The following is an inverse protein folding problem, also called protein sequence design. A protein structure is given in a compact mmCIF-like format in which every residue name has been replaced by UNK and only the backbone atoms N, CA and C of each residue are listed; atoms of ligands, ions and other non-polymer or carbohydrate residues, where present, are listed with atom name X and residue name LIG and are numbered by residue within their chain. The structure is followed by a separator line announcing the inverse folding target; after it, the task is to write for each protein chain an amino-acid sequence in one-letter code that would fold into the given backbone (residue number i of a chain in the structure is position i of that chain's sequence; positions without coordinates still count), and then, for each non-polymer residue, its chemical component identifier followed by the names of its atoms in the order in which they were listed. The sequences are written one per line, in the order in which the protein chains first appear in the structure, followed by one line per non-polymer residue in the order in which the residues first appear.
data_IF_255594413042
#
_entry.id   IF_255594413042
#
_cell.length_a   1.000
_cell.length_b   1.000
_cell.length_c   1.000
_cell.angle_alpha   90.00
_cell.angle_beta   90.00
_cell.angle_gamma   90.00
#
_symmetry.space_group_name_H-M   'P 1'
#
loop_
_entity.id
_entity.type
_entity.pdbx_description
1 polymer ?
#
# COMPACT_ATOMS: atom_id res chain seq x y z
N UNK A 1 -9.49 25.46 -0.67
CA UNK A 1 -9.71 26.69 0.31
C UNK A 1 -9.58 26.00 1.53
N UNK A 2 -8.77 27.37 2.29
CA UNK A 2 -8.29 27.27 3.74
C UNK A 2 -9.51 28.25 4.35
N UNK A 3 -10.65 27.84 5.14
CA UNK A 3 -11.51 28.88 5.74
C UNK A 3 -11.00 29.37 7.07
N UNK A 4 -11.25 30.37 7.74
CA UNK A 4 -10.85 30.89 9.15
C UNK A 4 -11.88 30.13 10.14
N UNK A 5 -11.43 30.37 11.51
CA UNK A 5 -11.87 29.95 12.42
C UNK A 5 -13.73 31.10 12.90
N UNK A 6 -13.22 32.00 12.54
CA UNK A 6 -14.27 33.50 11.91
C UNK A 6 -15.13 33.13 11.29
N UNK A 7 -15.19 32.70 10.03
CA UNK A 7 -15.90 32.12 8.89
C UNK A 7 -16.88 30.78 9.34
N UNK A 8 -16.23 29.88 9.83
CA UNK A 8 -16.60 28.96 10.69
C UNK A 8 -17.63 28.74 11.45
N UNK A 9 -17.56 30.03 12.35
CA UNK A 9 -18.52 30.13 13.55
C UNK A 9 -19.49 31.09 13.11
N UNK A 10 -19.63 31.82 11.68
CA UNK A 10 -20.16 32.81 10.89
C UNK A 10 -21.39 31.97 10.26
N UNK A 11 -20.55 31.29 9.48
CA UNK A 11 -21.21 30.29 8.21
C UNK A 11 -21.45 28.55 7.84
N UNK A 12 -20.71 28.14 9.08
CA UNK A 12 -20.79 26.84 9.19
C UNK A 12 -22.10 26.69 9.85
N UNK A 13 -23.38 25.75 9.27
CA UNK A 13 -24.63 25.62 9.25
C UNK A 13 -24.64 24.60 10.84
N UNK A 14 -23.51 23.77 11.17
CA UNK A 14 -23.84 23.01 12.10
C UNK A 14 -22.99 23.56 13.31
N UNK A 15 -22.06 24.25 13.08
CA UNK A 15 -20.84 24.98 13.92
C UNK A 15 -20.97 26.56 14.47
N UNK A 16 -21.64 26.99 13.37
CA UNK A 16 -21.68 28.68 13.37
C UNK A 16 -23.04 28.91 14.27
N UNK A 17 -22.35 30.41 15.17
CA UNK A 17 -23.99 30.74 15.66
C UNK A 17 -23.91 30.27 17.44
N UNK A 18 -24.94 30.21 17.92
CA UNK A 18 -25.37 30.05 19.50
C UNK A 18 -25.74 28.52 19.77
N UNK A 19 -24.81 27.69 18.92
CA UNK A 19 -24.64 25.91 18.99
C UNK A 19 -24.48 25.20 20.09
N UNK A 20 -25.25 25.20 21.23
CA UNK A 20 -24.60 24.41 22.42
C UNK A 20 -23.85 23.11 22.09
N UNK A 21 -23.19 22.55 22.91
CA UNK A 21 -22.49 21.14 23.11
C UNK A 21 -23.44 19.89 22.71
N UNK A 22 -24.86 20.80 23.20
CA UNK A 22 -25.79 19.44 23.63
C UNK A 22 -26.69 19.01 22.08
N UNK A 23 -26.60 20.70 21.66
CA UNK A 23 -27.29 20.16 20.23
C UNK A 23 -26.39 19.70 19.39
N UNK A 24 -24.92 20.48 19.19
CA UNK A 24 -24.39 19.45 18.34
C UNK A 24 -24.51 18.10 18.55
N UNK A 25 -23.92 17.58 19.58
CA UNK A 25 -24.08 16.15 20.24
C UNK A 25 -25.24 15.55 19.36
N UNK A 26 -26.42 16.21 19.71
CA UNK A 26 -27.82 15.83 19.21
C UNK A 26 -27.98 15.80 17.92
N UNK A 27 -27.94 16.82 17.39
CA UNK A 27 -27.55 16.56 15.61
C UNK A 27 -26.60 15.39 15.05
N UNK A 28 -25.31 15.14 15.92
CA UNK A 28 -24.21 14.13 15.38
C UNK A 28 -25.04 12.90 15.67
N UNK A 29 -25.53 12.38 16.59
CA UNK A 29 -26.42 11.16 17.05
C UNK A 29 -27.49 10.94 16.27
N UNK A 30 -28.16 11.72 15.63
CA UNK A 30 -29.83 11.85 14.22
C UNK A 30 -28.69 11.92 13.35
N UNK A 31 -27.82 11.99 13.01
CA UNK A 31 -27.37 12.06 11.63
C UNK A 31 -27.94 10.75 10.70
N UNK A 32 -28.13 9.57 11.45
CA UNK A 32 -28.32 8.17 10.93
C UNK A 32 -26.99 7.86 9.69
N UNK A 33 -25.89 7.95 10.17
CA UNK A 33 -24.96 7.73 8.97
C UNK A 33 -24.65 6.12 9.49
N UNK A 34 -24.10 5.28 8.14
CA UNK A 34 -24.14 4.31 8.43
C UNK A 34 -22.55 4.03 9.06
N UNK A 35 -22.66 3.24 10.11
CA UNK A 35 -21.12 3.17 10.92
C UNK A 35 -20.24 2.44 9.99
N UNK A 36 -18.81 3.23 9.94
CA UNK A 36 -17.84 2.79 9.30
C UNK A 36 -17.48 1.37 9.18
N UNK A 37 -17.38 0.31 8.59
CA UNK A 37 -17.01 -0.85 8.65
C UNK A 37 -16.01 -1.22 9.42
N UNK A 38 -14.59 -0.68 9.90
CA UNK A 38 -13.50 -0.99 10.78
C UNK A 38 -13.81 -0.10 12.00
N UNK A 39 -14.92 0.99 12.10
CA UNK A 39 -14.68 1.89 13.36
C UNK A 39 -14.55 1.19 14.93
N UNK A 40 -15.35 0.12 15.02
CA UNK A 40 -14.98 -0.85 16.03
C UNK A 40 -13.34 -1.70 16.29
N UNK A 41 -13.09 -1.41 15.25
CA UNK A 41 -11.06 -1.77 15.28
C UNK A 41 -10.92 -0.80 15.69
N UNK A 42 -11.15 0.49 14.80
CA UNK A 42 -9.93 1.68 14.74
C UNK A 42 -10.39 3.08 16.14
N UNK A 43 -11.70 2.72 16.80
CA UNK A 43 -11.72 3.64 17.74
C UNK A 43 -10.80 2.67 18.83
N UNK A 44 -11.06 1.82 19.16
CA UNK A 44 -10.59 1.34 20.30
C UNK A 44 -8.96 1.39 20.54
N UNK A 45 -8.70 1.25 19.17
CA UNK A 45 -6.90 1.13 18.53
C UNK A 45 -6.13 2.47 18.90
N UNK A 46 -7.51 3.51 18.62
CA UNK A 46 -6.76 4.85 18.33
C UNK A 46 -6.89 5.43 19.78
N UNK A 47 -7.72 4.91 21.07
CA UNK A 47 -8.07 5.37 22.02
C UNK A 47 -6.66 4.62 22.94
N UNK A 48 -6.04 3.41 22.55
CA UNK A 48 -4.75 3.01 22.83
C UNK A 48 -3.48 3.60 22.06
N UNK A 49 -3.39 4.78 21.53
CA UNK A 49 -2.36 4.91 20.66
C UNK A 49 -2.05 3.90 19.56
N UNK A 50 -2.81 3.43 19.09
CA UNK A 50 -2.54 2.31 17.93
C UNK A 50 -1.85 1.21 18.67
N UNK A 51 -1.57 1.12 20.29
CA UNK A 51 -0.93 -0.24 20.43
C UNK A 51 -2.25 -1.29 19.91
N UNK A 52 -1.69 -2.72 19.94
CA UNK A 52 -2.72 -3.95 19.32
C UNK A 52 -2.82 -4.66 20.69
N UNK A 53 -4.29 -4.81 20.62
CA UNK A 53 -4.70 -6.26 22.03
C UNK A 53 -3.99 -6.89 21.97
N UNK A 54 -2.40 -7.55 23.18
CA UNK A 54 -1.54 -8.43 23.53
C UNK A 54 -0.53 -8.09 22.41
N UNK A 55 0.93 -8.16 23.00
CA UNK A 55 1.78 -7.44 21.99
C UNK A 55 1.94 -8.14 21.32
N UNK A 56 1.17 -8.57 20.13
CA UNK A 56 1.69 -8.67 18.97
C UNK A 56 2.61 -7.61 18.31
N UNK A 57 4.25 -8.29 18.93
CA UNK A 57 5.42 -7.89 18.35
C UNK A 57 5.56 -7.61 16.78
N UNK A 58 5.62 -6.46 16.21
CA UNK A 58 5.96 -5.97 14.55
C UNK A 58 6.56 -7.87 14.58
N UNK A 59 6.24 -8.20 13.13
CA UNK A 59 6.56 -9.39 12.36
C UNK A 59 8.40 -8.95 12.43
N UNK A 60 9.45 -9.90 12.73
CA UNK A 60 10.30 -9.53 12.53
C UNK A 60 10.80 -8.98 11.21
N UNK A 61 12.03 -7.74 11.40
CA UNK A 61 11.76 -7.90 9.79
C UNK A 61 13.10 -8.34 9.02
N UNK A 62 12.22 -8.53 7.70
CA UNK A 62 13.13 -9.77 6.89
C UNK A 62 14.49 -9.29 6.55
N UNK A 63 15.27 -10.46 6.42
CA UNK A 63 16.97 -10.28 6.32
C UNK A 63 17.34 -9.87 4.92
N UNK A 64 16.45 -10.05 3.95
CA UNK A 64 16.95 -10.23 2.29
C UNK A 64 16.85 -8.96 1.67
N UNK A 65 16.27 -7.36 2.48
CA UNK A 65 16.17 -6.33 2.00
C UNK A 65 15.82 -5.53 3.55
N UNK A 66 16.23 -3.95 3.55
CA UNK A 66 15.57 -2.85 4.30
C UNK A 66 14.13 -2.84 3.85
N UNK A 67 13.20 -3.28 4.65
CA UNK A 67 11.84 -2.97 4.33
C UNK A 67 10.92 -2.42 5.29
N UNK A 68 9.98 -1.31 5.14
CA UNK A 68 8.80 -0.82 5.55
C UNK A 68 7.58 -1.52 6.34
N UNK A 69 7.51 -2.14 7.57
CA UNK A 69 6.07 -2.27 7.65
C UNK A 69 5.02 -1.56 8.14
N UNK A 70 4.06 -1.48 7.61
CA UNK A 70 2.75 -0.15 6.67
C UNK A 70 1.88 -1.04 7.72
N UNK A 71 0.57 0.14 7.91
CA UNK A 71 -0.45 -0.20 9.06
C UNK A 71 -1.34 -1.21 7.98
N UNK A 72 -0.95 -1.52 6.59
CA UNK A 72 -2.16 -2.45 6.07
C UNK A 72 -1.30 -3.83 6.17
N UNK A 73 -0.58 -4.37 7.13
CA UNK A 73 -0.21 -5.24 7.35
C UNK A 73 1.01 -5.60 6.46
N UNK A 74 1.43 -5.66 5.83
CA UNK A 74 2.21 -5.55 4.66
C UNK A 74 3.99 -4.90 4.56
N UNK A 75 4.89 -5.71 4.29
CA UNK A 75 6.46 -4.91 4.04
C UNK A 75 6.43 -4.40 3.11
N UNK A 76 7.12 -3.60 2.95
CA UNK A 76 6.80 -2.43 1.30
C UNK A 76 8.38 -1.99 1.17
N UNK A 77 9.00 -2.53 0.34
CA UNK A 77 10.13 -2.12 -0.38
C UNK A 77 10.27 -0.32 -1.15
N UNK A 78 11.74 0.08 -0.65
CA UNK A 78 11.77 1.84 -1.36
C UNK A 78 12.03 1.66 -2.49
N UNK A 79 11.67 2.10 -4.27
CA UNK A 79 12.27 2.16 -4.91
C UNK A 79 13.94 1.98 -5.11
N UNK A 80 14.35 2.84 -4.65
CA UNK A 80 16.37 2.82 -4.43
C UNK A 80 16.48 1.89 -4.12
N UNK A 81 16.20 1.37 -2.49
CA UNK A 81 16.51 -0.06 -2.34
C UNK A 81 16.22 -1.06 -3.09
N UNK A 82 14.95 -1.68 -3.93
CA UNK A 82 14.64 -2.90 -4.91
C UNK A 82 16.10 -2.92 -6.06
N UNK A 83 15.98 -1.42 -6.83
CA UNK A 83 17.07 -1.02 -7.78
C UNK A 83 18.38 -1.08 -7.35
N UNK A 84 19.08 -1.11 -6.25
CA UNK A 84 20.07 -1.49 -5.42
C UNK A 84 20.53 -2.94 -5.13
N UNK A 85 19.19 -3.83 -4.54
CA UNK A 85 19.15 -5.62 -4.91
C UNK A 85 19.20 -5.65 -6.27
N UNK A 86 18.45 -5.35 -7.42
CA UNK A 86 18.57 -5.61 -8.13
C UNK A 86 19.30 -5.47 -9.22
N UNK A 87 20.34 -4.58 -9.19
CA UNK A 87 21.74 -4.22 -10.06
C UNK A 87 23.11 -4.81 -9.54
N UNK A 88 22.37 -5.31 -7.90
CA UNK A 88 24.36 -5.59 -7.87
C UNK A 88 24.11 -6.78 -7.75
N UNK A 89 25.18 -7.41 -6.58
CA UNK A 89 25.48 -8.87 -6.62
C UNK A 89 24.58 -9.65 -6.37
N UNK A 90 23.29 -9.53 -5.58
CA UNK A 90 21.71 -10.11 -5.73
C UNK A 90 21.13 -9.99 -6.42
N UNK A 91 21.65 -9.59 -8.19
CA UNK A 91 20.76 -9.60 -8.75
C UNK A 91 20.38 -11.25 -9.27
N UNK A 92 19.10 -10.75 -9.12
CA UNK A 92 18.61 -12.83 -9.41
C UNK A 92 17.81 -13.17 -8.38
N UNK A 93 18.40 -12.91 -7.36
CA UNK A 93 18.06 -13.47 -5.99
C UNK A 93 16.58 -13.01 -4.92
N UNK A 94 15.55 -11.53 -5.85
CA UNK A 94 14.57 -10.92 -5.87
C UNK A 94 14.02 -11.60 -6.98
N UNK A 95 12.51 -12.08 -7.02
CA UNK A 95 11.70 -11.79 -8.03
C UNK A 95 10.90 -10.71 -8.23
N UNK A 96 11.10 -10.18 -8.96
CA UNK A 96 9.96 -9.11 -9.13
C UNK A 96 9.16 -9.54 -10.16
N UNK A 97 7.43 -8.89 -9.65
CA UNK A 97 6.35 -9.52 -10.23
C UNK A 97 5.50 -8.34 -10.32
N UNK A 98 4.96 -8.12 -11.86
CA UNK A 98 4.96 -6.81 -12.34
C UNK A 98 3.22 -6.93 -12.46
N UNK A 99 2.29 -6.24 -11.21
CA UNK A 99 0.51 -6.97 -11.69
C UNK A 99 -0.11 -6.08 -12.30
N UNK A 100 0.17 -5.44 -13.36
CA UNK A 100 -0.13 -4.23 -14.70
C UNK A 100 -0.81 -5.26 -15.44
N UNK A 101 -1.50 -4.97 -16.04
CA UNK A 101 -2.27 -5.01 -17.56
C UNK A 101 -1.26 -5.32 -18.50
N UNK A 102 -1.09 -6.03 -19.44
CA UNK A 102 0.19 -6.17 -20.57
C UNK A 102 0.14 -5.08 -21.56
N UNK A 103 -1.31 -3.92 -21.57
CA UNK A 103 -0.84 -2.78 -22.26
C UNK A 103 0.00 -1.92 -20.83
N UNK A 104 -0.36 -1.60 -20.00
CA UNK A 104 0.57 -0.76 -19.04
C UNK A 104 2.03 -1.60 -18.87
N UNK A 105 2.45 -2.76 -18.93
CA UNK A 105 3.80 -3.22 -18.78
C UNK A 105 4.47 -2.72 -20.17
N UNK A 106 3.97 -2.23 -21.75
CA UNK A 106 4.65 -2.14 -21.89
C UNK A 106 4.11 -0.54 -22.67
N UNK A 107 3.84 0.25 -21.80
CA UNK A 107 3.54 1.77 -21.86
C UNK A 107 4.77 2.50 -21.47
N UNK A 108 4.42 3.57 -21.93
CA UNK A 108 5.72 4.78 -21.61
C UNK A 108 5.84 4.60 -19.97
N UNK A 109 5.58 4.06 -18.78
CA UNK A 109 6.02 4.35 -18.03
C UNK A 109 7.39 3.49 -18.01
N UNK A 110 7.03 2.01 -18.91
CA UNK A 110 8.22 0.96 -18.97
C UNK A 110 8.15 -0.05 -17.69
N UNK A 111 8.92 -1.07 -17.86
CA UNK A 111 9.22 -1.46 -16.51
C UNK A 111 10.55 -2.03 -16.05
N UNK A 112 10.48 -2.49 -15.04
CA UNK A 112 11.67 -2.60 -14.07
C UNK A 112 12.45 -4.26 -15.07
N UNK A 113 13.93 -3.86 -14.76
CA UNK A 113 14.42 -4.78 -15.08
C UNK A 113 14.34 -6.20 -14.50
N UNK A 114 14.26 -7.02 -15.75
CA UNK A 114 13.69 -8.35 -15.52
C UNK A 114 12.56 -8.88 -14.83
N UNK A 115 11.22 -7.72 -14.81
CA UNK A 115 10.26 -7.79 -13.80
C UNK A 115 9.43 -8.73 -14.99
N UNK A 116 8.82 -9.59 -14.26
CA UNK A 116 8.24 -10.99 -15.10
C UNK A 116 6.63 -10.49 -15.08
N UNK A 117 5.83 -10.34 -15.87
CA UNK A 117 4.45 -9.44 -15.93
C UNK A 117 3.68 -10.78 -15.63
N UNK A 118 2.86 -11.12 -14.26
CA UNK A 118 1.66 -11.60 -13.92
C UNK A 118 0.64 -11.13 -13.63
N UNK A 119 -0.40 -10.36 -14.49
CA UNK A 119 -1.74 -9.98 -14.15
C UNK A 119 -2.45 -10.06 -12.83
N UNK A 120 -3.08 -9.26 -12.20
CA UNK A 120 -3.13 -9.19 -10.75
C UNK A 120 -4.51 -10.68 -10.66
N UNK A 121 -5.43 -10.40 -12.03
CA UNK A 121 -6.80 -11.23 -12.66
C UNK A 121 -5.95 -12.34 -12.54
N UNK A 122 -5.07 -13.04 -12.92
CA UNK A 122 -4.63 -14.22 -13.75
C UNK A 122 -3.64 -14.80 -12.13
N UNK A 123 -3.23 -13.65 -11.16
CA UNK A 123 -2.28 -14.28 -10.00
C UNK A 123 -2.97 -15.34 -9.71
N UNK A 124 -4.12 -15.81 -9.26
CA UNK A 124 -4.57 -16.70 -8.32
C UNK A 124 -4.39 -17.79 -8.82
N UNK A 125 -4.45 -18.24 -10.13
CA UNK A 125 -4.37 -19.00 -11.07
C UNK A 125 -3.00 -19.83 -11.45
N UNK A 126 -2.00 -18.99 -11.38
CA UNK A 126 -0.67 -18.90 -12.26
C UNK A 126 0.45 -18.52 -10.90
N UNK A 127 -0.01 -17.99 -9.14
CA UNK A 127 1.26 -18.05 -8.28
C UNK A 127 2.02 -19.56 -8.16
N UNK A 128 1.56 -20.31 -9.02
CA UNK A 128 2.36 -21.80 -8.73
C UNK A 128 3.56 -21.44 -10.19
N UNK A 129 3.93 -20.21 -10.72
CA UNK A 129 4.81 -20.20 -11.19
C UNK A 129 6.30 -18.92 -10.45
N UNK A 130 5.76 -18.98 -9.63
CA UNK A 130 6.32 -18.07 -8.77
C UNK A 130 6.96 -18.88 -8.29
N UNK A 131 8.49 -18.67 -7.46
CA UNK A 131 9.30 -19.46 -6.89
C UNK A 131 9.24 -19.29 -5.08
N UNK A 132 8.81 -20.14 -4.44
CA UNK A 132 8.36 -19.84 -3.05
C UNK A 132 9.26 -19.65 -1.91
N UNK A 133 11.07 -19.99 -2.48
CA UNK A 133 11.67 -20.05 -1.92
C UNK A 133 12.65 -18.75 -1.56
N UNK A 134 12.38 -17.98 -2.83
CA UNK A 134 13.18 -16.59 -2.92
C UNK A 134 12.37 -15.42 -2.69
N UNK A 135 12.26 -14.61 -2.39
CA UNK A 135 12.19 -12.91 -1.97
C UNK A 135 11.24 -12.77 -3.35
N UNK A 136 9.92 -11.77 -3.41
CA UNK A 136 8.74 -11.46 -3.97
C UNK A 136 8.28 -9.99 -3.60
N UNK A 137 8.93 -9.33 -4.94
CA UNK A 137 8.80 -7.77 -4.83
C UNK A 137 7.65 -7.99 -5.79
N UNK A 138 6.11 -7.68 -5.31
CA UNK A 138 5.25 -7.06 -6.44
C UNK A 138 5.02 -5.45 -6.63
N UNK A 139 4.88 -5.53 -8.27
CA UNK A 139 4.90 -3.87 -8.93
C UNK A 139 3.89 -3.46 -9.66
N UNK A 140 2.80 -2.92 -9.23
CA UNK A 140 1.73 -2.21 -9.84
C UNK A 140 1.91 -0.55 -10.38
N UNK A 141 1.37 0.10 -10.98
CA UNK A 141 1.12 1.34 -11.39
C UNK A 141 1.34 2.71 -10.02
N UNK A 142 0.32 1.99 -9.04
CA UNK A 142 1.31 3.38 -7.91
C UNK A 142 1.02 2.37 -6.53
N UNK A 143 1.37 1.41 -6.21
CA UNK A 143 1.21 0.40 -5.15
C UNK A 143 0.02 -0.14 -5.03
N UNK A 144 -1.03 0.41 -5.61
CA UNK A 144 -2.60 -0.48 -4.44
C UNK A 144 -2.72 -1.95 -4.86
N UNK A 145 -2.36 -2.42 -6.33
CA UNK A 145 -2.96 -3.86 -6.80
C UNK A 145 -1.74 -4.46 -6.46
N UNK A 146 -0.60 -3.74 -6.45
CA UNK A 146 0.39 -4.51 -6.14
C UNK A 146 0.66 -5.15 -4.18
N UNK A 147 -0.17 -4.16 -3.54
CA UNK A 147 -0.42 -4.48 -2.32
C UNK A 147 -1.30 -5.68 -1.84
N UNK A 148 -2.55 -5.22 -2.78
CA UNK A 148 -3.49 -7.11 -2.99
C UNK A 148 -2.93 -8.03 -3.60
N UNK A 149 -2.26 -8.22 -4.49
CA UNK A 149 -1.14 -9.03 -4.80
C UNK A 149 -0.27 -9.95 -3.48
N UNK A 150 0.66 -8.95 -2.90
CA UNK A 150 0.79 -9.29 -1.17
C UNK A 150 0.48 -10.27 -0.75
N UNK A 151 -0.96 -9.53 -0.46
CA UNK A 151 -2.02 -10.17 0.29
C UNK A 151 -2.51 -11.29 -0.14
N UNK A 152 -2.79 -11.83 -1.21
CA UNK A 152 -3.35 -12.83 -1.83
C UNK A 152 -2.05 -13.94 -1.89
N UNK A 153 -0.64 -13.87 -2.08
CA UNK A 153 0.31 -14.24 -1.93
C UNK A 153 0.76 -14.68 -0.70
N UNK A 154 0.53 -14.00 0.45
CA UNK A 154 0.16 -14.07 1.98
C UNK A 154 -0.43 -15.63 2.14
N UNK A 155 -1.52 -15.14 1.58
CA UNK A 155 -2.76 -16.34 1.95
C UNK A 155 -2.25 -17.25 1.13
N UNK A 156 -1.68 -17.32 -0.19
CA UNK A 156 -1.01 -18.93 -0.30
C UNK A 156 0.10 -19.33 0.32
N UNK A 157 0.46 -19.00 1.33
CA UNK A 157 1.59 -19.18 2.45
C UNK A 157 3.42 -19.00 1.83
N UNK A 158 3.49 -17.46 0.46
CA UNK A 158 4.41 -17.01 0.48
C UNK A 158 4.89 -15.88 1.91
N UNK A 159 6.57 -16.56 2.39
CA UNK A 159 6.91 -15.54 3.42
C UNK A 159 7.11 -14.23 3.09
N UNK A 160 8.39 -14.08 1.56
CA UNK A 160 9.35 -13.62 1.99
C UNK A 160 8.37 -12.55 0.72
N UNK A 161 7.85 -11.46 1.53
CA UNK A 161 7.37 -10.98 0.22
C UNK A 161 6.99 -9.16 0.73
N UNK A 162 7.40 -8.10 -0.62
CA UNK A 162 7.37 -7.07 -0.30
C UNK A 162 6.60 -6.26 -1.44
N UNK A 163 5.89 -5.28 -0.93
CA UNK A 163 5.27 -3.83 -2.24
C UNK A 163 5.89 -3.27 -2.37
N UNK A 164 6.19 -3.03 -3.84
CA UNK A 164 7.21 -1.58 -4.63
C UNK A 164 6.14 -0.44 -4.09
N UNK A 165 6.72 0.87 -2.62
CA UNK A 165 6.19 1.54 -2.47
C UNK A 165 6.11 2.43 -3.38
N UNK A 166 4.54 2.84 -3.64
CA UNK A 166 4.40 4.21 -5.19
C UNK A 166 4.48 3.23 -6.61
N UNK A 167 4.94 2.14 -6.51
CA UNK A 167 5.13 1.71 -7.87
C UNK A 167 5.75 2.27 -8.81
N UNK A 168 5.42 1.84 -10.07
CA UNK A 168 6.13 2.39 -10.89
C UNK A 168 6.28 3.52 -11.28
N UNK A 169 5.03 4.77 -10.72
CA UNK A 169 4.89 5.87 -10.75
C UNK A 169 6.08 6.88 -9.56
N UNK A 170 6.31 6.19 -8.78
CA UNK A 170 7.35 6.77 -7.85
C UNK A 170 8.63 6.20 -8.22
N UNK A 171 8.69 5.36 -8.78
CA UNK A 171 10.22 4.36 -9.72
C UNK A 171 10.96 5.11 -10.96
N UNK A 172 9.60 6.08 -12.00
CA UNK A 172 9.93 6.58 -12.50
C UNK A 172 10.33 8.08 -11.94
N UNK A 173 9.60 9.12 -10.88
CA UNK A 173 9.64 10.40 -10.23
C UNK A 173 10.87 9.88 -9.73
N UNK A 174 11.56 8.94 -9.03
CA UNK A 174 12.99 8.97 -8.78
C UNK A 174 13.94 8.52 -9.99
N UNK A 175 13.66 9.00 -11.13
CA UNK A 175 14.62 8.32 -11.95
C UNK A 175 15.19 7.47 -12.35
N UNK A 176 14.45 6.37 -11.87
CA UNK A 176 14.87 4.93 -11.92
C UNK A 176 15.02 4.42 -12.97
N UNK A 177 16.24 3.22 -13.20
CA UNK A 177 16.13 3.10 -14.57
C UNK A 177 14.86 2.13 -15.26
N UNK A 178 14.36 2.13 -16.63
CA UNK A 178 13.31 1.05 -17.17
C UNK A 178 13.87 0.79 -18.25
N UNK A 179 13.26 -0.51 -18.36
CA UNK A 179 13.16 -1.10 -19.89
C UNK A 179 12.09 -0.48 -20.78
N UNK A 180 11.85 -0.25 -21.84
CA UNK A 180 10.45 0.13 -22.75
C UNK A 180 10.72 -0.91 -23.96
N UNK A 181 9.23 -1.45 -24.37
CA UNK A 181 9.33 -2.22 -25.32
C UNK A 181 9.94 -1.59 -26.38
N UNK A 182 10.55 -2.12 -27.42
CA UNK A 182 11.38 -1.70 -28.66
C UNK A 182 10.03 -0.98 -29.34
N UNK A 183 9.97 0.25 -29.78
CA UNK A 183 8.85 0.68 -30.77
C UNK A 183 9.24 -0.06 -32.04
#
# INVERSE_FOLDING_TARGET
GVSSIDEELRFNPRLGGEVDAADFAGYMQNLGLPHPKLMDIAVPANLRCGQPDGAASLPAEPDWAPLTYTFGGIWEIQPAVLQECTAGRHAGDIQVIDVREPAEFRDALGRIAGARLLPLSDLSQRMGEIDRSRPVVTVCRSGARSAQAVVLLQKAGFTALANLAGGMLRWRAEALPVETAPA
#
